data_IF_877010407957
#
_entry.id   IF_877010407957
#
_cell.length_a   1.000
_cell.length_b   1.000
_cell.length_c   1.000
_cell.angle_alpha   90.00
_cell.angle_beta   90.00
_cell.angle_gamma   90.00
#
_symmetry.space_group_name_H-M   'P 1'
#
loop_
_entity.id
_entity.type
_entity.pdbx_description
1 polymer ?
#
# COMPACT_ATOMS: atom_id res chain seq x y z
N UNK A 1 12.34 -13.29 -3.87
CA UNK A 1 10.74 -13.26 -4.70
C UNK A 1 10.07 -12.31 -4.09
N UNK A 2 9.38 -11.95 -5.48
CA UNK A 2 8.38 -10.90 -5.21
C UNK A 2 7.01 -11.71 -4.01
N UNK A 3 6.75 -10.54 -3.34
CA UNK A 3 5.35 -11.01 -2.75
C UNK A 3 4.27 -11.00 -3.63
N UNK A 4 3.00 -11.48 -3.38
CA UNK A 4 1.94 -11.78 -3.81
C UNK A 4 0.95 -10.61 -3.07
N UNK A 5 0.84 -9.61 -3.89
CA UNK A 5 -0.07 -8.28 -3.50
C UNK A 5 -1.61 -8.84 -4.28
N UNK A 6 -2.43 -8.70 -3.02
CA UNK A 6 -3.96 -8.79 -3.38
C UNK A 6 -4.72 -7.27 -3.05
N UNK A 7 -5.48 -6.90 -3.43
CA UNK A 7 -6.30 -5.53 -3.14
C UNK A 7 -8.10 -6.14 -3.21
N UNK A 8 -8.37 -5.42 -2.44
CA UNK A 8 -9.96 -5.59 -1.91
C UNK A 8 -10.70 -5.03 -3.25
N UNK A 9 -11.92 -5.24 -3.76
CA UNK A 9 -12.63 -4.56 -4.67
C UNK A 9 -13.18 -2.69 -4.52
N UNK A 10 -13.30 -2.70 -2.99
CA UNK A 10 -13.38 -1.41 -2.46
C UNK A 10 -12.45 -0.43 -3.00
N UNK A 11 -11.01 -0.89 -2.72
CA UNK A 11 -9.35 -0.42 -3.44
C UNK A 11 -9.28 -0.60 -4.41
N UNK A 12 -9.95 -1.39 -5.34
CA UNK A 12 -10.03 -1.16 -6.91
C UNK A 12 -11.09 -0.39 -6.98
N UNK A 13 -12.02 0.02 -6.37
CA UNK A 13 -13.42 1.09 -6.91
C UNK A 13 -12.62 2.41 -6.94
N UNK A 14 -12.09 2.66 -5.17
CA UNK A 14 -11.31 3.83 -5.04
C UNK A 14 -10.13 4.04 -5.97
N UNK A 15 -9.34 3.29 -6.35
CA UNK A 15 -7.97 3.28 -7.10
C UNK A 15 -8.58 4.00 -9.04
N UNK A 16 -9.56 2.87 -9.58
CA UNK A 16 -9.65 3.36 -10.85
C UNK A 16 -9.97 4.74 -11.13
N UNK A 17 -10.89 5.61 -10.76
CA UNK A 17 -11.04 7.04 -11.31
C UNK A 17 -10.09 8.41 -10.91
N UNK A 18 -8.84 7.18 -10.13
CA UNK A 18 -7.51 8.76 -9.79
C UNK A 18 -7.05 8.87 -11.08
N UNK A 19 -6.13 10.25 -10.99
CA UNK A 19 -5.33 10.41 -12.16
C UNK A 19 -4.62 9.96 -12.41
N UNK A 20 -3.95 9.41 -13.71
CA UNK A 20 -2.19 8.95 -13.94
C UNK A 20 -1.30 8.99 -13.06
N UNK A 21 -1.38 10.25 -12.63
CA UNK A 21 -0.36 10.56 -11.74
C UNK A 21 -0.46 10.31 -10.24
N UNK A 22 -1.76 10.50 -9.84
CA UNK A 22 -1.77 9.55 -8.25
C UNK A 22 -1.85 8.11 -8.25
N UNK A 23 -2.50 7.48 -9.67
CA UNK A 23 -1.97 5.93 -9.69
C UNK A 23 -0.37 5.56 -9.74
N UNK A 24 -0.01 6.46 -10.99
CA UNK A 24 1.66 6.17 -11.05
C UNK A 24 2.33 6.47 -8.61
N UNK A 25 1.79 7.46 -8.25
CA UNK A 25 2.51 7.81 -7.12
C UNK A 25 2.15 6.35 -6.14
N UNK A 26 1.13 5.69 -5.83
CA UNK A 26 0.61 5.04 -5.12
C UNK A 26 1.09 3.27 -5.71
N UNK A 27 1.16 3.20 -6.88
CA UNK A 27 1.96 2.28 -7.83
C UNK A 27 3.23 2.00 -7.56
N UNK A 28 4.23 2.95 -7.19
CA UNK A 28 5.48 3.05 -6.69
C UNK A 28 5.37 2.56 -5.42
N UNK A 29 4.48 2.08 -3.97
CA UNK A 29 4.41 2.38 -3.06
C UNK A 29 3.92 0.62 -2.59
N UNK A 30 2.71 0.69 -3.93
CA UNK A 30 2.85 -1.16 -4.13
C UNK A 30 3.94 -2.00 -4.54
N UNK A 31 4.64 -1.22 -5.60
CA UNK A 31 5.69 -2.19 -5.91
C UNK A 31 7.29 -2.60 -5.04
N UNK A 32 6.78 -1.18 -3.77
CA UNK A 32 7.89 -1.15 -2.97
C UNK A 32 7.51 -2.19 -1.85
N UNK A 33 6.28 -2.62 -1.74
CA UNK A 33 5.38 -3.31 -1.15
C UNK A 33 5.51 -5.12 -1.63
N UNK A 34 5.59 -5.50 -2.84
CA UNK A 34 5.65 -6.33 -3.84
C UNK A 34 6.99 -7.26 -3.38
N UNK A 35 8.20 -5.91 -3.54
CA UNK A 35 9.43 -6.12 -3.34
C UNK A 35 10.21 -6.82 -1.50
N UNK A 36 9.89 -5.70 -0.25
CA UNK A 36 9.80 -5.78 0.74
C UNK A 36 8.75 -6.70 1.50
N UNK A 37 7.60 -7.12 1.23
CA UNK A 37 6.27 -7.26 2.07
C UNK A 37 6.34 -6.70 3.30
N UNK A 38 6.35 -7.70 3.96
CA UNK A 38 5.97 -7.38 5.77
C UNK A 38 7.07 -6.18 6.36
N UNK A 39 8.51 -6.12 5.47
CA UNK A 39 9.79 -5.54 5.50
C UNK A 39 9.44 -4.27 5.67
N UNK A 40 8.50 -3.62 4.44
CA UNK A 40 8.23 -2.44 4.49
C UNK A 40 8.12 -1.47 4.94
N UNK A 41 9.39 -0.47 5.62
CA UNK A 41 9.12 0.61 6.98
C UNK A 41 9.03 1.40 6.50
N UNK A 42 8.88 2.59 7.34
CA UNK A 42 8.90 4.24 7.11
C UNK A 42 10.02 4.36 6.15
N UNK A 43 9.47 5.45 5.63
CA UNK A 43 8.75 6.30 5.40
C UNK A 43 7.32 6.12 4.27
N UNK A 44 7.43 4.90 3.83
CA UNK A 44 6.18 4.09 2.71
C UNK A 44 5.29 3.11 3.61
N UNK A 45 5.43 2.69 4.47
CA UNK A 45 4.80 1.88 5.86
C UNK A 45 4.89 2.14 7.18
N UNK A 46 3.33 2.49 7.92
CA UNK A 46 3.75 2.36 9.25
C UNK A 46 2.78 1.43 9.59
N UNK A 47 3.09 1.23 11.22
CA UNK A 47 1.73 0.37 11.94
C UNK A 47 1.06 0.99 12.20
N UNK A 48 -0.52 0.56 12.07
CA UNK A 48 -1.91 1.38 12.81
C UNK A 48 -2.23 1.08 14.02
N UNK A 49 -2.15 2.45 15.40
CA UNK A 49 -2.15 2.14 16.47
C UNK A 49 -3.89 2.19 16.30
N UNK A 50 -4.06 1.75 17.46
CA UNK A 50 -5.49 0.81 17.99
C UNK A 50 -5.89 0.42 17.05
N UNK A 51 -5.48 -0.39 15.71
CA UNK A 51 -6.42 -1.68 15.42
C UNK A 51 -6.45 -2.86 15.50
N UNK A 52 -7.88 -3.25 15.55
CA UNK A 52 -8.02 -5.08 16.51
C UNK A 52 -7.35 -6.01 15.78
N UNK A 53 -6.68 -5.26 14.36
CA UNK A 53 -5.49 -6.54 13.94
C UNK A 53 -3.79 -5.84 14.14
N UNK A 54 -3.53 -6.97 15.08
CA UNK A 54 -2.04 -7.05 15.83
C UNK A 54 -0.86 -6.76 14.65
N UNK A 55 -1.00 -6.90 13.15
CA UNK A 55 0.01 -6.36 12.19
C UNK A 55 -1.10 -5.45 10.54
N UNK A 56 -1.65 -4.82 11.62
CA UNK A 56 -2.04 -4.03 10.76
C UNK A 56 -1.40 -3.03 10.40
N UNK A 57 -0.77 -2.70 9.31
CA UNK A 57 0.03 -1.37 8.53
C UNK A 57 -0.82 -0.76 7.60
N UNK A 58 -0.29 0.76 7.62
CA UNK A 58 -1.13 1.85 6.70
C UNK A 58 0.23 1.96 5.64
N UNK A 59 0.21 1.86 4.19
CA UNK A 59 0.76 2.51 2.75
C UNK A 59 0.76 4.00 3.18
N UNK A 60 1.91 4.50 2.87
CA UNK A 60 2.13 5.80 3.07
C UNK A 60 2.46 6.81 1.85
N UNK A 61 1.90 7.20 0.78
CA UNK A 61 2.05 7.98 -0.28
C UNK A 61 2.46 9.66 -0.28
N UNK A 62 3.55 9.50 -1.33
CA UNK A 62 3.75 10.92 -1.49
C UNK A 62 3.52 11.24 -3.08
N UNK A 63 2.52 12.08 -3.23
CA UNK A 63 1.75 12.80 -4.24
C UNK A 63 2.17 14.34 -4.34
#
# INVERSE_FOLDING_TARGET
MAYEVEVSDEFRGWYEPLSEAEQLSIGRVIELLEEKGTALAFPYSSGIQGSKLSHMRELRIQH
#
